data_IF_863308611595
#
_entry.id   IF_863308611595
#
_cell.length_a   1.000
_cell.length_b   1.000
_cell.length_c   1.000
_cell.angle_alpha   90.00
_cell.angle_beta   90.00
_cell.angle_gamma   90.00
#
_symmetry.space_group_name_H-M   'P 1'
#
loop_
_entity.id
_entity.type
_entity.pdbx_description
1 polymer ?
#
# COMPACT_ATOMS: atom_id res chain seq x y z
N UNK A 1 -20.66 -15.61 -4.06
CA UNK A 1 -19.81 -14.54 -3.26
C UNK A 1 -18.39 -15.22 -2.93
N UNK A 2 -17.59 -15.01 -4.15
CA UNK A 2 -16.20 -15.43 -3.28
C UNK A 2 -15.35 -14.94 -2.48
N UNK A 3 -15.68 -15.48 -0.97
CA UNK A 3 -14.40 -14.50 0.02
C UNK A 3 -13.23 -14.98 -0.50
N UNK A 4 -11.93 -14.92 -1.00
CA UNK A 4 -10.88 -15.22 -1.12
C UNK A 4 -10.49 -15.24 0.43
N UNK A 5 -9.88 -16.47 0.54
CA UNK A 5 -8.97 -16.91 1.77
C UNK A 5 -7.96 -15.94 2.48
N UNK A 6 -7.96 -15.31 3.19
CA UNK A 6 -6.40 -14.49 4.34
C UNK A 6 -5.54 -15.32 3.83
N UNK A 7 -3.99 -15.07 3.88
CA UNK A 7 -3.22 -15.96 4.12
C UNK A 7 -3.00 -16.99 5.49
N UNK A 8 -3.14 -16.71 6.31
CA UNK A 8 -3.50 -17.18 7.87
C UNK A 8 -4.92 -18.18 7.56
N UNK A 9 -5.65 -18.08 6.75
CA UNK A 9 -6.89 -18.91 6.64
C UNK A 9 -6.01 -20.44 5.40
N UNK A 10 -5.90 -19.92 4.62
CA UNK A 10 -5.02 -20.88 3.80
C UNK A 10 -3.93 -21.68 4.16
N UNK A 11 -2.87 -21.40 4.85
CA UNK A 11 -2.13 -21.81 5.73
C UNK A 11 -2.57 -22.95 6.60
N UNK A 12 -3.72 -22.74 7.13
CA UNK A 12 -4.84 -23.61 8.19
C UNK A 12 -5.67 -24.12 7.84
N UNK A 13 -6.14 -24.25 6.63
CA UNK A 13 -6.85 -24.94 5.58
C UNK A 13 -6.58 -26.49 5.66
N UNK A 14 -7.87 -27.19 6.13
CA UNK A 14 -7.58 -28.68 6.36
C UNK A 14 -7.31 -29.53 4.64
N UNK A 15 -8.22 -28.68 3.88
CA UNK A 15 -8.02 -29.18 2.59
C UNK A 15 -6.53 -28.82 1.80
N UNK A 16 -6.43 -27.57 1.60
CA UNK A 16 -5.02 -27.07 1.80
C UNK A 16 -3.67 -27.72 2.35
N UNK A 17 -3.90 -28.47 3.50
CA UNK A 17 -2.87 -29.27 4.20
C UNK A 17 -2.92 -30.39 3.23
N UNK A 18 -3.93 -31.25 3.01
CA UNK A 18 -3.96 -31.93 2.47
C UNK A 18 -3.20 -32.14 1.16
N UNK A 19 -3.58 -31.40 0.13
CA UNK A 19 -2.71 -31.19 -1.29
C UNK A 19 -1.44 -30.78 -1.11
N UNK A 20 -1.32 -29.41 0.22
CA UNK A 20 0.36 -29.63 0.29
C UNK A 20 1.38 -30.69 0.59
N UNK A 21 0.43 -32.05 1.49
CA UNK A 21 1.10 -33.09 1.93
C UNK A 21 1.30 -33.84 0.55
N UNK A 22 0.11 -33.98 -0.39
CA UNK A 22 0.59 -34.56 -1.49
C UNK A 22 1.76 -33.94 -2.23
N UNK A 23 1.84 -32.75 -2.24
CA UNK A 23 3.36 -32.33 -3.38
C UNK A 23 4.45 -32.47 -2.45
N UNK A 24 4.10 -32.95 -0.64
CA UNK A 24 5.71 -33.05 -0.57
C UNK A 24 6.05 -31.87 -0.04
N UNK A 25 5.29 -30.37 0.28
CA UNK A 25 5.59 -29.38 0.64
C UNK A 25 5.11 -29.35 2.11
N UNK A 26 6.62 -28.74 2.83
CA UNK A 26 6.19 -27.94 4.22
C UNK A 26 5.61 -26.67 4.44
N UNK A 27 4.77 -26.76 5.31
CA UNK A 27 3.96 -25.65 5.91
C UNK A 27 4.77 -24.27 5.96
N UNK A 28 6.51 -24.16 6.83
CA UNK A 28 6.85 -23.04 6.50
C UNK A 28 7.28 -22.70 4.99
N UNK A 29 7.47 -23.46 4.01
CA UNK A 29 7.83 -23.39 2.94
C UNK A 29 6.87 -22.69 2.02
N UNK A 30 5.34 -23.39 2.80
CA UNK A 30 4.33 -22.80 1.93
C UNK A 30 3.92 -21.57 2.08
N UNK A 31 3.98 -21.29 3.17
CA UNK A 31 3.97 -20.29 4.45
C UNK A 31 4.65 -19.09 3.57
N UNK A 32 6.12 -18.82 3.31
CA UNK A 32 7.07 -18.26 2.65
C UNK A 32 6.55 -17.97 1.04
N UNK A 33 6.45 -19.06 0.74
CA UNK A 33 5.87 -18.67 -0.83
C UNK A 33 4.52 -17.85 -1.00
N UNK A 34 3.52 -17.83 -0.38
CA UNK A 34 2.09 -17.42 0.01
C UNK A 34 2.78 -15.76 -0.27
N UNK A 35 3.36 -15.40 0.88
CA UNK A 35 3.66 -14.09 1.05
C UNK A 35 4.81 -13.21 -0.24
N UNK A 36 5.88 -13.82 -0.89
CA UNK A 36 6.07 -13.76 -1.96
C UNK A 36 5.04 -13.52 -2.94
N UNK A 37 4.18 -14.60 -3.53
CA UNK A 37 3.24 -14.65 -4.77
C UNK A 37 2.64 -13.15 -4.11
N UNK A 38 2.12 -13.45 -2.99
CA UNK A 38 1.51 -11.52 -2.53
C UNK A 38 2.09 -10.29 -3.17
N UNK A 39 3.23 -10.18 -2.55
CA UNK A 39 4.40 -9.12 -2.86
C UNK A 39 4.95 -8.71 -4.34
N UNK A 40 4.44 -9.95 -4.71
CA UNK A 40 4.60 -10.22 -6.54
C UNK A 40 3.56 -9.75 -7.28
N UNK A 41 2.26 -10.16 -6.45
CA UNK A 41 1.39 -9.45 -7.46
C UNK A 41 1.10 -8.10 -6.67
N UNK A 42 1.08 -7.67 -5.96
CA UNK A 42 1.04 -6.46 -5.18
C UNK A 42 2.01 -5.45 -5.79
N UNK A 43 3.15 -5.90 -6.17
CA UNK A 43 4.69 -5.10 -7.26
C UNK A 43 3.75 -5.06 -8.83
N UNK A 44 3.17 -6.16 -9.21
CA UNK A 44 2.73 -5.93 -10.61
C UNK A 44 1.55 -5.53 -10.84
N UNK A 45 0.49 -4.80 -9.93
CA UNK A 45 -0.71 -4.25 -9.86
C UNK A 45 -0.20 -2.76 -9.77
N UNK A 46 0.75 -2.53 -8.76
CA UNK A 46 1.69 -0.87 -8.52
C UNK A 46 1.70 -0.93 -9.89
N UNK A 47 3.23 -1.76 -10.59
CA UNK A 47 3.48 -1.14 -11.89
C UNK A 47 2.40 -1.05 -12.95
N UNK A 48 1.16 -1.67 -13.32
CA UNK A 48 0.00 -1.77 -14.00
C UNK A 48 -0.54 -0.43 -14.08
N UNK A 49 -0.78 0.38 -12.63
CA UNK A 49 -1.56 1.51 -11.99
C UNK A 49 -0.31 2.68 -12.26
N UNK A 50 1.05 2.51 -12.30
CA UNK A 50 1.24 3.21 -12.54
C UNK A 50 1.95 3.53 -14.45
N UNK A 51 1.61 2.28 -15.43
CA UNK A 51 1.77 2.55 -16.90
C UNK A 51 0.52 3.42 -17.10
N UNK A 52 -0.68 2.78 -16.64
CA UNK A 52 -2.18 3.35 -16.48
C UNK A 52 -2.14 5.12 -16.72
N UNK A 53 -1.50 5.29 -15.20
CA UNK A 53 -1.01 7.05 -15.14
C UNK A 53 -0.10 7.59 -16.03
N UNK A 54 0.57 6.83 -16.25
CA UNK A 54 1.76 7.43 -17.20
C UNK A 54 1.14 7.81 -18.74
N UNK A 55 0.62 6.72 -18.95
CA UNK A 55 -0.26 6.94 -20.30
C UNK A 55 -1.20 7.89 -20.32
N UNK A 56 -1.87 7.95 -19.45
CA UNK A 56 -3.25 8.91 -19.22
C UNK A 56 -2.37 10.65 -19.58
N UNK A 57 -1.15 10.79 -18.62
CA UNK A 57 -0.67 12.16 -18.84
C UNK A 57 0.05 12.28 -20.20
N UNK A 58 0.46 11.29 -20.77
CA UNK A 58 0.61 11.84 -22.28
C UNK A 58 -0.34 11.77 -23.57
N UNK A 59 -1.34 11.36 -22.81
CA UNK A 59 -2.65 11.55 -23.27
C UNK A 59 -3.26 12.71 -23.19
N UNK A 60 -3.07 13.03 -22.21
CA UNK A 60 -3.57 14.87 -21.40
C UNK A 60 -2.82 15.72 -22.07
N UNK A 61 -1.11 15.62 -22.48
CA UNK A 61 -0.28 16.50 -22.98
C UNK A 61 -0.49 16.63 -24.28
N UNK A 62 -0.82 15.28 -25.01
CA UNK A 62 -1.04 15.26 -26.47
C UNK A 62 -2.44 15.98 -27.07
N UNK A 63 -2.79 15.86 -26.21
CA UNK A 63 -4.55 16.59 -26.05
C UNK A 63 -4.72 17.99 -25.81
N UNK A 64 -3.29 19.00 -25.30
CA UNK A 64 -3.86 20.24 -25.15
C UNK A 64 -4.60 20.57 -23.64
N UNK A 65 -4.94 19.32 -22.48
CA UNK A 65 -5.39 19.11 -21.38
C UNK A 65 -4.93 19.03 -20.44
N UNK A 66 -4.02 20.21 -20.18
CA UNK A 66 -3.05 19.92 -19.28
C UNK A 66 -3.19 20.82 -17.71
N UNK A 67 -4.31 20.45 -17.25
CA UNK A 67 -5.05 20.63 -15.73
C UNK A 67 -3.65 20.69 -14.91
N UNK A 68 -2.81 21.35 -14.52
CA UNK A 68 -2.28 21.05 -13.45
C UNK A 68 -3.00 21.01 -12.18
N UNK A 69 -2.98 20.04 -11.22
CA UNK A 69 -3.38 19.99 -10.45
C UNK A 69 -2.79 21.05 -9.49
N UNK A 70 -3.47 22.35 -9.43
CA UNK A 70 -3.30 23.63 -8.21
C UNK A 70 -2.31 23.03 -6.97
N UNK A 71 -0.97 23.77 -6.70
CA UNK A 71 -0.40 22.85 -5.73
C UNK A 71 -0.63 23.24 -4.55
N UNK A 72 -0.96 21.79 -3.37
CA UNK A 72 -1.77 21.84 -2.08
C UNK A 72 -1.33 23.27 -1.26
N UNK A 73 -1.65 24.20 -1.31
CA UNK A 73 -1.64 25.15 0.08
C UNK A 73 -1.37 24.10 1.06
N UNK A 74 -0.23 23.85 1.57
CA UNK A 74 0.15 23.22 2.91
C UNK A 74 0.01 24.49 3.83
N UNK A 75 -1.80 24.30 4.38
CA UNK A 75 -1.90 25.06 5.09
C UNK A 75 -1.12 25.03 6.41
N UNK A 76 -0.01 25.32 7.12
CA UNK A 76 1.06 25.66 7.81
C UNK A 76 0.10 26.54 9.11
N UNK A 77 -0.54 24.90 9.45
CA UNK A 77 -1.15 25.33 10.91
C UNK A 77 -0.24 24.79 11.80
N UNK A 78 0.45 25.98 12.06
CA UNK A 78 1.19 26.23 13.73
C UNK A 78 0.71 26.82 14.41
N UNK A 79 0.52 25.84 15.60
CA UNK A 79 -0.32 26.43 16.47
C UNK A 79 0.73 27.17 17.31
N UNK A 80 0.01 28.83 17.54
CA UNK A 80 0.55 29.80 17.88
C UNK A 80 0.41 29.63 19.17
N UNK A 81 1.62 28.96 20.26
CA UNK A 81 1.82 28.88 21.52
C UNK A 81 1.93 30.41 22.26
N UNK A 82 0.69 30.75 22.47
CA UNK A 82 1.18 31.93 22.98
C UNK A 82 1.34 32.07 24.42
N UNK A 83 2.70 32.14 24.64
CA UNK A 83 3.35 32.14 26.36
C UNK A 83 3.14 33.63 26.95
N UNK A 84 1.85 33.19 27.48
CA UNK A 84 1.62 35.09 28.16
C UNK A 84 2.60 34.84 29.80
N UNK A 85 3.31 34.90 29.67
CA UNK A 85 4.29 35.27 30.96
C UNK A 85 5.73 36.25 31.15
N UNK A 86 5.53 36.94 32.04
CA UNK A 86 6.93 37.42 32.28
C UNK A 86 7.92 36.59 32.72
N UNK A 87 9.31 36.34 31.92
CA UNK A 87 10.35 35.53 32.13
C UNK A 87 11.09 35.88 33.56
N UNK A 88 10.93 36.09 35.05
CA UNK A 88 11.39 36.72 35.84
C UNK A 88 10.91 36.30 37.08
N UNK A 89 11.56 34.55 37.28
CA UNK A 89 11.08 34.53 39.43
C UNK A 89 11.74 33.13 39.02
N UNK A 90 13.55 32.97 38.86
CA UNK A 90 14.26 31.88 39.53
C UNK A 90 14.84 32.62 40.40
N UNK A 91 15.13 32.74 41.63
CA UNK A 91 15.69 33.04 42.64
C UNK A 91 15.26 32.81 43.86
#
# INVERSE_FOLDING_TARGET
MSRDLTLCQAVHDPLIALMRKADGIGTPEFATFLISAADHYRVSELESLQRRRVDQFYRMIGAGDIHMPKPRETARDVPKHVVKGPIWDLC
#
